data_IF_738652931123
#
_entry.id   IF_738652931123
#
_cell.length_a   1.000
_cell.length_b   1.000
_cell.length_c   1.000
_cell.angle_alpha   90.00
_cell.angle_beta   90.00
_cell.angle_gamma   90.00
#
_symmetry.space_group_name_H-M   'P 1'
#
loop_
_entity.id
_entity.type
_entity.pdbx_description
1 polymer ?
#
# COMPACT_ATOMS: atom_id res chain seq x y z
N UNK A 1 18.61 -15.62 -12.23
CA UNK A 1 19.65 -16.34 -12.23
C UNK A 1 21.15 -15.83 -12.92
N UNK A 2 21.91 -16.38 -12.49
CA UNK A 2 23.66 -15.21 -12.85
C UNK A 2 23.56 -14.73 -14.08
N UNK A 3 23.18 -15.54 -15.32
CA UNK A 3 22.97 -15.17 -16.48
C UNK A 3 22.38 -13.73 -16.86
N UNK A 4 21.49 -13.37 -16.20
CA UNK A 4 20.46 -12.49 -16.33
C UNK A 4 20.99 -11.36 -15.93
N UNK A 5 22.29 -11.28 -14.91
CA UNK A 5 22.85 -10.61 -14.00
C UNK A 5 24.07 -10.33 -14.87
N UNK A 6 24.92 -10.87 -15.41
CA UNK A 6 25.85 -10.54 -16.64
C UNK A 6 25.47 -10.01 -17.84
N UNK A 7 23.96 -10.24 -18.46
CA UNK A 7 23.63 -9.47 -19.40
C UNK A 7 22.86 -8.51 -19.19
N UNK A 8 22.76 -8.11 -17.49
CA UNK A 8 22.46 -6.56 -17.20
C UNK A 8 23.85 -5.80 -17.15
N UNK A 9 24.72 -6.41 -16.92
CA UNK A 9 25.68 -5.51 -16.26
C UNK A 9 26.63 -5.26 -17.67
N UNK A 10 26.53 -6.22 -18.66
CA UNK A 10 27.15 -5.67 -20.28
C UNK A 10 26.09 -4.68 -20.80
N UNK A 11 24.99 -4.70 -21.04
CA UNK A 11 23.94 -3.98 -21.55
C UNK A 11 24.50 -2.34 -20.88
N UNK A 12 25.50 -2.33 -19.41
CA UNK A 12 24.85 -0.57 -18.96
C UNK A 12 26.69 -0.22 -18.91
N UNK A 13 27.49 -1.02 -19.47
CA UNK A 13 29.03 -0.29 -19.52
C UNK A 13 29.10 0.16 -20.63
N UNK A 14 28.63 0.56 -21.33
CA UNK A 14 28.93 1.38 -22.92
C UNK A 14 28.61 2.79 -22.76
N UNK A 15 29.48 3.82 -22.19
CA UNK A 15 30.58 4.73 -22.89
C UNK A 15 29.73 6.25 -22.52
N UNK A 16 30.11 6.55 -21.47
CA UNK A 16 29.74 8.24 -21.25
C UNK A 16 29.88 8.38 -19.92
N UNK A 17 30.65 9.53 -19.11
CA UNK A 17 30.74 9.72 -17.96
C UNK A 17 29.21 10.57 -17.65
N UNK A 18 28.00 10.63 -18.24
CA UNK A 18 26.52 10.91 -18.26
C UNK A 18 26.26 10.53 -16.88
N UNK A 19 25.00 11.45 -15.91
CA UNK A 19 24.09 10.47 -14.87
C UNK A 19 22.82 11.37 -15.48
N UNK A 20 22.26 9.78 -15.38
CA UNK A 20 20.92 9.24 -16.32
C UNK A 20 19.81 8.84 -16.00
N UNK A 21 18.62 8.81 -14.93
CA UNK A 21 17.63 8.21 -14.88
C UNK A 21 16.88 7.63 -15.99
N UNK A 22 16.41 6.58 -16.02
CA UNK A 22 15.46 5.90 -17.21
C UNK A 22 14.08 5.50 -16.29
N UNK A 23 13.00 6.06 -16.63
CA UNK A 23 11.49 6.24 -15.70
C UNK A 23 10.53 5.70 -17.67
N UNK A 24 10.35 4.56 -16.47
CA UNK A 24 9.01 3.49 -17.40
C UNK A 24 8.00 3.55 -16.27
N UNK A 25 6.90 3.81 -17.37
CA UNK A 25 5.40 3.78 -16.71
C UNK A 25 4.77 3.04 -16.72
N UNK A 26 4.33 2.04 -16.41
CA UNK A 26 2.95 1.39 -16.94
C UNK A 26 1.83 1.43 -15.79
N UNK A 27 0.64 1.72 -16.75
CA UNK A 27 -1.07 1.50 -16.13
C UNK A 27 -2.07 0.81 -16.31
N UNK A 28 -2.50 -0.24 -15.66
CA UNK A 28 -3.11 -1.08 -15.65
C UNK A 28 -4.16 -1.49 -14.63
N UNK A 29 -5.74 -1.69 -14.69
CA UNK A 29 -6.69 -1.80 -13.40
C UNK A 29 -6.67 -0.77 -12.70
N UNK A 30 -6.54 0.47 -12.89
CA UNK A 30 -6.70 1.54 -12.22
C UNK A 30 -5.31 1.59 -11.26
N UNK A 31 -4.45 0.76 -11.58
CA UNK A 31 -3.40 0.33 -10.60
C UNK A 31 -1.70 1.34 -11.84
N UNK A 32 -0.59 1.63 -11.68
CA UNK A 32 0.42 2.01 -11.93
C UNK A 32 2.24 1.94 -11.23
N UNK A 33 2.64 1.52 -12.13
CA UNK A 33 3.87 1.43 -11.66
C UNK A 33 5.00 1.96 -12.55
N UNK A 34 5.96 2.61 -11.82
CA UNK A 34 6.96 3.88 -12.23
C UNK A 34 8.37 2.90 -12.07
N UNK A 35 9.10 2.21 -12.93
CA UNK A 35 10.45 1.92 -12.44
C UNK A 35 11.45 3.22 -12.93
N UNK A 36 12.36 3.53 -12.04
CA UNK A 36 13.54 4.20 -12.12
C UNK A 36 14.88 3.02 -11.89
N UNK A 37 15.09 3.48 -13.13
CA UNK A 37 17.09 2.51 -13.37
C UNK A 37 17.58 4.33 -13.47
N UNK A 38 18.84 3.87 -12.51
CA UNK A 38 19.85 5.08 -12.00
C UNK A 38 21.06 4.61 -13.01
N UNK A 39 21.92 5.52 -13.61
CA UNK A 39 22.79 5.18 -13.96
C UNK A 39 23.81 6.71 -13.48
N UNK A 40 25.07 6.32 -13.43
CA UNK A 40 25.59 7.35 -12.38
C UNK A 40 27.25 6.65 -12.68
N UNK A 41 28.36 7.99 -13.64
CA UNK A 41 29.67 7.24 -14.18
C UNK A 41 29.55 6.38 -14.54
N UNK A 42 28.60 6.06 -15.82
CA UNK A 42 28.16 4.90 -16.76
C UNK A 42 28.01 3.90 -15.92
N UNK A 43 27.60 3.82 -14.46
CA UNK A 43 27.23 2.43 -14.18
C UNK A 43 25.79 2.43 -13.60
N UNK A 44 25.05 1.33 -13.48
CA UNK A 44 23.74 1.44 -13.31
C UNK A 44 24.10 0.82 -11.64
N UNK A 45 23.29 1.95 -10.94
CA UNK A 45 23.07 1.55 -9.43
C UNK A 45 21.62 0.94 -9.39
N UNK A 46 21.15 0.53 -9.58
CA UNK A 46 19.70 -0.15 -9.49
C UNK A 46 18.49 0.39 -10.11
N UNK A 47 17.58 -0.82 -10.21
CA UNK A 47 16.21 -0.64 -10.49
C UNK A 47 15.42 -0.08 -9.60
N UNK A 48 14.42 0.61 -8.95
CA UNK A 48 13.35 0.83 -8.14
C UNK A 48 12.03 0.93 -8.85
N UNK A 49 10.92 0.24 -8.56
CA UNK A 49 9.78 0.45 -8.60
C UNK A 49 8.83 0.63 -7.84
N UNK A 50 8.16 1.71 -7.85
CA UNK A 50 7.45 2.83 -7.03
C UNK A 50 5.71 2.42 -7.86
N UNK A 51 5.06 2.64 -6.74
CA UNK A 51 3.25 2.04 -6.89
C UNK A 51 2.65 3.48 -6.88
N UNK A 52 2.45 4.55 -7.49
CA UNK A 52 1.68 5.80 -7.49
C UNK A 52 0.60 5.48 -7.05
N UNK A 53 -0.47 5.77 -5.76
CA UNK A 53 -2.21 5.55 -5.36
C UNK A 53 -3.07 6.52 -5.92
N UNK A 54 -2.68 7.64 -6.76
CA UNK A 54 -3.51 8.89 -7.30
C UNK A 54 -3.95 8.65 -8.76
N UNK A 55 -4.26 7.41 -9.68
CA UNK A 55 -3.75 6.93 -10.55
C UNK A 55 -5.59 7.13 -11.14
N UNK A 56 -6.95 6.99 -10.44
CA UNK A 56 -7.89 7.39 -10.54
C UNK A 56 -7.96 8.59 -10.86
N UNK A 57 -7.93 9.61 -10.15
CA UNK A 57 -8.40 10.90 -10.22
C UNK A 57 -7.61 11.50 -11.73
N UNK A 58 -6.15 10.93 -12.45
CA UNK A 58 -5.51 10.93 -13.45
C UNK A 58 -6.66 10.25 -14.70
N UNK A 59 -7.34 9.49 -14.47
CA UNK A 59 -8.23 8.74 -15.45
C UNK A 59 -9.48 9.54 -15.67
N UNK A 60 -10.04 10.01 -14.21
CA UNK A 60 -11.25 10.85 -14.45
C UNK A 60 -11.46 12.16 -15.12
N UNK A 61 -10.09 13.10 -15.14
CA UNK A 61 -9.76 14.16 -15.13
C UNK A 61 -9.17 13.86 -16.97
N UNK A 62 -9.15 12.31 -17.66
CA UNK A 62 -8.76 12.21 -19.13
C UNK A 62 -10.05 12.09 -19.71
N UNK A 63 -11.56 11.68 -18.95
CA UNK A 63 -12.63 10.67 -19.89
C UNK A 63 -13.48 11.85 -19.70
N UNK A 64 -13.01 13.24 -19.27
CA UNK A 64 -14.19 14.40 -19.24
C UNK A 64 -14.23 15.10 -20.49
N UNK A 65 -13.00 15.24 -21.13
CA UNK A 65 -12.34 15.54 -22.36
C UNK A 65 -11.86 15.03 -23.86
N UNK A 66 -12.95 15.55 -24.55
CA UNK A 66 -13.22 14.75 -25.69
C UNK A 66 -11.83 15.23 -26.66
N UNK A 67 -10.70 15.97 -26.47
CA UNK A 67 -9.29 16.55 -27.12
C UNK A 67 -8.55 15.47 -27.39
N UNK A 68 -7.92 15.67 -28.87
CA UNK A 68 -6.91 14.61 -29.22
C UNK A 68 -5.74 15.12 -28.94
N UNK A 69 -5.64 16.07 -28.02
CA UNK A 69 -4.11 16.44 -27.34
C UNK A 69 -3.86 16.27 -26.47
N UNK A 70 -4.98 15.87 -26.01
CA UNK A 70 -4.46 15.52 -24.03
C UNK A 70 -3.47 14.09 -23.79
N UNK A 71 -2.79 14.79 -22.93
CA UNK A 71 -1.76 13.59 -22.19
C UNK A 71 -2.31 12.26 -21.32
N UNK A 72 -1.67 11.16 -22.24
CA UNK A 72 -2.06 9.95 -21.59
C UNK A 72 -2.09 9.75 -20.46
N UNK A 73 -2.45 8.69 -19.79
CA UNK A 73 -2.46 8.65 -18.37
C UNK A 73 -1.46 8.37 -17.54
N UNK A 74 -0.81 7.66 -18.49
CA UNK A 74 0.51 7.12 -18.46
C UNK A 74 1.37 8.00 -18.17
N UNK A 75 1.81 9.20 -18.86
CA UNK A 75 2.12 10.54 -19.50
C UNK A 75 1.82 11.53 -17.93
N UNK A 76 0.83 11.58 -18.04
CA UNK A 76 0.20 12.61 -15.95
C UNK A 76 0.62 11.70 -14.93
N UNK A 77 0.91 10.57 -14.73
CA UNK A 77 1.23 9.73 -14.02
C UNK A 77 2.83 9.69 -14.10
N UNK A 78 3.61 9.69 -14.57
CA UNK A 78 4.98 9.76 -15.22
C UNK A 78 5.52 11.31 -14.91
N UNK A 79 4.69 12.40 -14.96
CA UNK A 79 4.86 13.84 -14.87
C UNK A 79 5.04 14.06 -13.52
N UNK A 80 3.24 13.46 -12.67
CA UNK A 80 3.07 13.99 -11.37
C UNK A 80 4.57 12.88 -10.28
N UNK A 81 4.97 11.43 -11.01
CA UNK A 81 5.66 11.06 -9.95
C UNK A 81 7.09 11.55 -10.39
N UNK A 82 7.75 12.36 -11.33
CA UNK A 82 8.85 13.18 -11.73
C UNK A 82 8.81 14.56 -10.70
N UNK A 83 7.63 15.10 -11.07
CA UNK A 83 7.49 16.44 -9.79
C UNK A 83 7.65 16.08 -8.53
N UNK A 84 7.51 14.88 -7.99
CA UNK A 84 6.90 14.56 -6.19
C UNK A 84 8.41 13.76 -6.37
N UNK A 85 8.81 13.34 -7.40
CA UNK A 85 10.17 12.39 -6.60
C UNK A 85 11.58 13.50 -6.51
N UNK A 86 11.82 14.49 -7.52
CA UNK A 86 12.77 15.45 -7.42
C UNK A 86 12.54 16.48 -7.04
N UNK A 87 11.35 16.90 -6.14
CA UNK A 87 11.30 17.45 -4.82
C UNK A 87 12.25 17.65 -4.37
N UNK A 88 12.14 16.79 -3.93
CA UNK A 88 13.48 16.26 -2.38
C UNK A 88 15.33 15.44 -2.85
N UNK A 89 14.81 15.36 -4.17
CA UNK A 89 16.31 14.42 -4.65
C UNK A 89 16.53 15.31 -5.82
N UNK A 90 18.14 15.78 -6.43
CA UNK A 90 18.65 15.91 -7.26
C UNK A 90 18.60 15.50 -8.52
N UNK A 91 17.78 16.43 -9.37
CA UNK A 91 17.63 15.15 -10.75
C UNK A 91 18.94 15.35 -11.82
N UNK A 92 19.12 14.19 -12.38
CA UNK A 92 20.55 13.93 -13.84
C UNK A 92 20.24 14.80 -14.53
N UNK A 93 21.39 15.20 -14.96
CA UNK A 93 21.39 16.31 -16.17
C UNK A 93 20.49 15.39 -17.51
N UNK A 94 20.32 14.16 -17.32
CA UNK A 94 19.75 13.43 -18.58
C UNK A 94 18.42 12.79 -17.88
N UNK A 95 17.35 12.83 -18.72
CA UNK A 95 16.10 11.74 -17.88
C UNK A 95 15.42 11.38 -19.22
N UNK A 96 15.86 9.89 -19.33
CA UNK A 96 15.06 9.06 -20.38
C UNK A 96 13.55 8.52 -19.95
N UNK A 97 12.46 8.76 -20.42
CA UNK A 97 11.32 8.63 -20.22
C UNK A 97 10.67 7.76 -21.07
N UNK A 98 9.43 6.94 -20.28
CA UNK A 98 8.75 5.90 -21.36
C UNK A 98 7.53 7.03 -22.14
N UNK A 99 7.37 8.41 -21.84
CA UNK A 99 6.28 9.40 -22.34
C UNK A 99 6.97 10.43 -22.33
N UNK A 100 5.90 11.06 -23.06
CA UNK A 100 6.97 12.86 -22.89
C UNK A 100 6.80 13.36 -21.93
N UNK A 101 7.75 13.90 -20.99
CA UNK A 101 7.79 14.90 -20.23
C UNK A 101 6.99 16.06 -20.39
N UNK A 102 6.38 16.90 -20.05
CA UNK A 102 5.92 17.84 -20.25
C UNK A 102 6.58 19.29 -19.99
N UNK A 103 6.90 20.20 -21.06
CA UNK A 103 7.46 21.12 -20.75
C UNK A 103 7.35 22.51 -19.55
N UNK A 104 6.78 22.47 -19.21
CA UNK A 104 6.37 23.19 -18.03
C UNK A 104 6.81 22.45 -16.58
N UNK A 105 6.63 21.00 -16.30
CA UNK A 105 7.89 20.13 -15.27
C UNK A 105 9.29 20.22 -15.80
N UNK A 106 9.41 20.36 -17.13
CA UNK A 106 10.86 20.42 -17.38
C UNK A 106 11.76 21.78 -16.93
N UNK A 107 10.75 22.55 -16.94
CA UNK A 107 11.04 24.07 -17.08
C UNK A 107 11.03 24.20 -15.39
N UNK A 108 10.25 23.96 -14.69
CA UNK A 108 10.02 23.99 -13.36
C UNK A 108 11.68 23.27 -12.32
N UNK A 109 12.09 21.57 -13.03
CA UNK A 109 13.23 21.22 -12.77
C UNK A 109 14.54 21.92 -13.17
N UNK A 110 14.53 23.00 -14.01
CA UNK A 110 15.83 23.77 -14.94
C UNK A 110 15.71 24.85 -13.56
N UNK A 111 14.58 25.50 -13.47
CA UNK A 111 14.61 26.40 -12.76
C UNK A 111 15.09 26.28 -11.31
N UNK A 112 14.86 24.43 -11.10
CA UNK A 112 15.37 24.62 -9.61
C UNK A 112 16.81 23.87 -9.30
N UNK A 113 17.46 23.48 -10.16
CA UNK A 113 18.79 22.82 -10.55
C UNK A 113 19.83 23.71 -10.98
N UNK A 114 20.79 23.39 -10.35
CA UNK A 114 21.78 24.79 -11.19
C UNK A 114 22.71 23.95 -12.67
N UNK A 115 21.86 22.98 -13.39
CA UNK A 115 22.53 22.33 -14.35
C UNK A 115 21.28 22.20 -15.42
N UNK A 116 21.62 22.57 -16.94
CA UNK A 116 20.18 22.28 -17.27
C UNK A 116 19.73 20.70 -17.95
N UNK A 117 18.64 20.10 -17.46
CA UNK A 117 18.27 18.84 -17.37
C UNK A 117 17.31 19.04 -18.68
N UNK A 118 17.13 17.98 -19.41
CA UNK A 118 16.81 17.33 -20.70
C UNK A 118 16.28 16.12 -20.92
N UNK A 119 14.94 15.92 -21.47
CA UNK A 119 14.22 14.71 -21.23
C UNK A 119 14.16 14.21 -22.75
N UNK A 120 14.20 12.60 -23.10
CA UNK A 120 14.11 11.95 -24.16
C UNK A 120 12.66 10.83 -24.42
N UNK A 121 11.68 10.81 -24.67
CA UNK A 121 10.75 9.95 -25.05
C UNK A 121 11.28 8.36 -25.81
N UNK A 122 12.03 9.05 -27.10
CA UNK A 122 12.18 8.34 -28.03
C UNK A 122 13.29 8.09 -28.29
N UNK A 123 14.25 7.45 -27.63
CA UNK A 123 16.19 7.40 -27.71
C UNK A 123 16.52 6.30 -28.50
N UNK A 124 17.68 6.36 -29.00
CA UNK A 124 18.24 5.41 -30.59
C UNK A 124 19.22 4.61 -29.57
N UNK A 125 19.90 3.40 -30.28
CA UNK A 125 20.88 2.74 -30.11
C UNK A 125 20.84 2.32 -28.05
N UNK A 126 21.66 2.11 -27.46
CA UNK A 126 21.80 1.79 -26.05
C UNK A 126 20.70 2.24 -25.57
N UNK A 127 20.89 3.77 -25.32
CA UNK A 127 19.59 4.33 -24.69
C UNK A 127 18.05 3.52 -24.85
N UNK A 128 17.36 3.27 -26.11
CA UNK A 128 16.40 2.78 -26.47
C UNK A 128 16.61 0.89 -25.74
N UNK A 129 17.68 0.23 -25.71
CA UNK A 129 17.55 -0.91 -24.80
C UNK A 129 17.27 -0.80 -23.38
N UNK A 130 18.00 0.45 -22.61
CA UNK A 130 17.60 0.66 -21.34
C UNK A 130 16.41 1.03 -21.03
N UNK A 131 15.22 2.02 -21.82
CA UNK A 131 14.47 2.26 -22.10
C UNK A 131 13.08 0.84 -21.78
N UNK A 132 13.12 -0.29 -23.05
CA UNK A 132 12.88 -0.93 -22.86
C UNK A 132 12.80 -1.99 -21.87
N UNK A 133 14.12 -2.30 -21.26
CA UNK A 133 14.28 -3.01 -20.02
C UNK A 133 13.47 -2.62 -18.66
N UNK A 134 13.56 -1.08 -18.48
CA UNK A 134 12.69 -0.15 -17.82
C UNK A 134 11.02 -0.08 -17.73
N UNK A 135 10.54 -0.39 -18.80
CA UNK A 135 9.37 -0.83 -19.50
C UNK A 135 9.06 -1.66 -19.10
N UNK A 136 9.89 -3.26 -19.53
CA UNK A 136 9.77 -4.40 -19.17
C UNK A 136 9.38 -4.42 -17.68
N UNK A 137 10.30 -4.11 -16.77
CA UNK A 137 10.68 -4.39 -15.03
C UNK A 137 9.16 -3.64 -14.86
N UNK A 138 8.75 -2.49 -15.20
CA UNK A 138 7.57 -1.93 -14.68
C UNK A 138 6.56 -2.63 -14.92
N UNK A 139 6.00 -3.53 -15.61
CA UNK A 139 5.00 -4.34 -16.77
C UNK A 139 5.22 -5.51 -15.78
N UNK A 140 6.01 -6.01 -15.41
CA UNK A 140 6.48 -6.96 -14.61
C UNK A 140 6.03 -6.91 -12.77
N UNK A 141 6.40 -5.45 -12.77
CA UNK A 141 6.27 -5.74 -11.29
C UNK A 141 4.59 -5.10 -11.00
N UNK A 142 4.23 -4.36 -11.99
CA UNK A 142 3.13 -4.26 -11.92
C UNK A 142 2.08 -5.42 -12.05
N UNK A 143 2.27 -6.76 -12.69
CA UNK A 143 1.73 -7.68 -12.71
C UNK A 143 1.69 -8.50 -11.84
N UNK A 144 3.42 -8.39 -11.19
CA UNK A 144 3.12 -8.92 -9.55
C UNK A 144 2.04 -8.54 -8.57
N UNK A 145 2.34 -7.33 -8.81
CA UNK A 145 1.05 -6.33 -7.77
C UNK A 145 -0.50 -6.71 -7.65
N UNK A 146 -0.04 -7.06 -9.39
CA UNK A 146 -2.25 -6.70 -9.27
C UNK A 146 -2.25 -8.49 -8.94
N UNK A 147 -1.63 -9.68 -9.05
CA UNK A 147 -1.24 -11.03 -8.54
C UNK A 147 -1.49 -11.29 -7.39
N UNK A 148 -1.23 -10.23 -6.70
CA UNK A 148 -0.75 -10.51 -4.95
C UNK A 148 -2.46 -9.76 -4.38
N UNK A 149 -2.37 -8.88 -4.98
CA UNK A 149 -4.10 -7.92 -4.60
C UNK A 149 -5.22 -9.25 -4.81
N UNK A 150 -5.05 -9.23 -6.31
CA UNK A 150 -6.41 -10.64 -6.71
C UNK A 150 -6.22 -12.24 -5.45
N UNK A 151 -5.16 -12.13 -5.35
CA UNK A 151 -5.07 -13.54 -4.78
C UNK A 151 -5.84 -13.30 -3.04
N UNK A 152 -5.55 -12.03 -2.60
CA UNK A 152 -5.54 -11.55 -1.37
C UNK A 152 -7.52 -11.44 -1.18
N UNK A 153 -7.54 -10.45 -2.03
CA UNK A 153 -9.14 -11.23 -2.38
C UNK A 153 -9.92 -12.63 -2.38
N UNK A 154 -9.75 -13.13 -3.22
CA UNK A 154 -9.79 -14.72 -3.48
C UNK A 154 -9.60 -15.15 -1.75
N UNK A 155 -9.12 -14.94 -1.18
CA UNK A 155 -8.61 -14.96 0.61
C UNK A 155 -9.44 -14.97 1.08
N UNK A 156 -9.69 -13.44 1.13
CA UNK A 156 -10.92 -12.97 1.81
C UNK A 156 -12.12 -13.58 1.64
N UNK A 157 -12.77 -13.59 0.17
CA UNK A 157 -13.75 -14.25 -0.14
C UNK A 157 -13.89 -15.84 0.02
N UNK A 158 -12.81 -16.57 -0.20
CA UNK A 158 -12.97 -18.04 0.79
C UNK A 158 -13.12 -18.07 2.27
N UNK A 159 -12.88 -17.03 3.04
CA UNK A 159 -12.45 -17.02 4.34
C UNK A 159 -14.38 -16.58 4.74
N UNK A 160 -14.88 -15.57 4.18
CA UNK A 160 -16.05 -15.02 4.09
C UNK A 160 -17.35 -16.38 4.02
N UNK A 161 -16.81 -17.15 2.92
CA UNK A 161 -18.21 -17.87 2.46
C UNK A 161 -17.75 -19.10 3.43
N UNK A 162 -16.37 -19.89 4.08
CA UNK A 162 -16.04 -20.46 5.12
C UNK A 162 -17.16 -20.44 6.19
N UNK A 163 -17.30 -19.20 6.36
CA UNK A 163 -17.93 -18.78 7.60
C UNK A 163 -19.09 -17.82 7.76
N UNK A 164 -19.38 -17.97 6.52
CA UNK A 164 -20.93 -17.42 6.22
C UNK A 164 -21.62 -16.31 6.48
N UNK A 165 -20.17 -15.35 6.54
CA UNK A 165 -20.16 -14.30 6.72
C UNK A 165 -21.02 -13.00 6.11
N UNK A 166 -22.07 -12.24 6.57
CA UNK A 166 -23.00 -11.40 5.88
C UNK A 166 -22.35 -10.38 5.36
N UNK A 167 -21.34 -10.32 4.69
CA UNK A 167 -20.75 -9.11 3.78
C UNK A 167 -21.19 -8.91 2.74
N UNK A 168 -22.18 -7.86 2.42
CA UNK A 168 -22.49 -7.28 1.26
C UNK A 168 -21.28 -6.77 0.27
N UNK A 169 -19.99 -6.27 1.02
CA UNK A 169 -19.19 -5.70 0.46
C UNK A 169 -17.79 -5.81 0.99
N UNK A 170 -16.98 -6.95 0.19
CA UNK A 170 -16.04 -7.80 0.87
C UNK A 170 -14.67 -6.85 1.28
N UNK A 171 -14.18 -5.50 0.65
CA UNK A 171 -13.65 -4.96 1.02
C UNK A 171 -14.13 -3.69 2.35
N UNK A 172 -15.32 -3.67 2.74
CA UNK A 172 -15.35 -3.32 4.10
C UNK A 172 -14.89 -4.69 5.02
N UNK A 173 -15.06 -5.65 4.81
CA UNK A 173 -15.11 -6.65 5.48
C UNK A 173 -13.82 -6.50 6.78
N UNK A 174 -14.63 -5.96 8.13
CA UNK A 174 -13.18 -5.79 8.77
C UNK A 174 -13.24 -6.70 10.08
N UNK A 175 -11.85 -7.71 10.02
CA UNK A 175 -11.10 -8.40 11.16
C UNK A 175 -10.43 -7.97 12.49
N UNK A 176 -11.00 -7.96 13.38
CA UNK A 176 -10.01 -7.73 14.31
C UNK A 176 -9.59 -9.08 15.19
N UNK A 177 -7.85 -9.52 15.31
CA UNK A 177 -7.23 -10.30 16.00
C UNK A 177 -6.63 -9.88 17.28
N UNK A 178 -6.75 -10.63 18.77
CA UNK A 178 -6.31 -9.95 19.92
C UNK A 178 -5.48 -11.42 20.63
N UNK A 179 -4.39 -10.89 20.82
CA UNK A 179 -3.41 -11.87 21.09
C UNK A 179 -2.86 -11.42 23.05
N UNK A 180 -3.11 -11.81 23.77
CA UNK A 180 -2.20 -11.32 25.28
C UNK A 180 -1.11 -12.07 25.45
N UNK A 181 0.05 -11.09 25.14
CA UNK A 181 0.95 -11.69 25.52
C UNK A 181 2.14 -11.21 26.79
N UNK A 182 3.06 -12.01 27.30
CA UNK A 182 3.60 -11.97 28.44
C UNK A 182 4.79 -11.73 28.43
N UNK A 183 5.65 -10.83 28.95
CA UNK A 183 7.07 -10.16 28.69
C UNK A 183 7.76 -11.02 30.36
N UNK A 184 8.72 -11.85 29.96
CA UNK A 184 9.35 -12.26 31.63
C UNK A 184 9.44 -10.82 32.36
N UNK A 185 8.94 -11.11 33.50
CA UNK A 185 9.37 -10.05 34.66
C UNK A 185 8.94 -8.67 34.39
N UNK A 186 7.91 -8.23 32.96
CA UNK A 186 7.37 -7.55 32.66
C UNK A 186 5.79 -7.27 33.45
N UNK A 187 4.90 -5.97 32.36
CA UNK A 187 3.83 -6.40 32.69
C UNK A 187 3.00 -6.93 31.32
N UNK A 188 1.97 -7.66 31.68
CA UNK A 188 0.82 -8.18 30.61
C UNK A 188 0.61 -7.33 29.57
N UNK A 189 0.51 -7.68 28.27
CA UNK A 189 0.14 -6.74 27.30
C UNK A 189 -0.72 -7.74 26.36
N UNK A 190 -1.69 -6.60 26.38
CA UNK A 190 -2.51 -7.21 24.78
C UNK A 190 -2.18 -6.55 23.44
N UNK A 191 -2.59 -7.14 22.33
CA UNK A 191 -2.52 -6.25 20.88
C UNK A 191 -3.65 -6.56 20.44
N UNK A 192 -4.02 -5.79 19.67
CA UNK A 192 -5.35 -5.74 18.40
C UNK A 192 -4.63 -5.50 16.96
N UNK A 193 -4.58 -6.85 16.07
CA UNK A 193 -4.34 -6.28 14.84
C UNK A 193 -6.03 -6.11 13.65
N UNK A 194 -5.46 -5.68 12.90
CA UNK A 194 -6.62 -4.98 12.23
C UNK A 194 -6.47 -5.63 10.76
N UNK A 195 -7.62 -6.57 10.11
CA UNK A 195 -7.62 -6.57 8.56
C UNK A 195 -9.04 -5.88 7.63
N UNK A 196 -8.71 -4.84 6.93
CA UNK A 196 -9.44 -4.24 5.97
C UNK A 196 -9.11 -4.18 4.87
N UNK A 197 -10.57 -4.20 3.89
CA UNK A 197 -9.42 -3.82 2.53
C UNK A 197 -8.27 -4.84 1.81
N UNK A 198 -8.79 -6.34 2.26
CA UNK A 198 -7.98 -7.49 1.63
C UNK A 198 -6.85 -7.53 2.14
N UNK A 199 -6.57 -6.10 3.33
CA UNK A 199 -4.48 -6.49 3.77
C UNK A 199 -4.82 -5.96 5.45
N UNK A 200 -3.62 -5.95 5.96
CA UNK A 200 -3.46 -5.83 7.34
C UNK A 200 -3.29 -4.19 7.29
N UNK A 201 -3.63 -3.87 8.16
CA UNK A 201 -4.27 -2.50 8.40
C UNK A 201 -3.17 -1.53 9.86
N UNK A 202 -2.26 -1.52 9.45
CA UNK A 202 -0.81 -1.54 11.12
C UNK A 202 -1.34 -0.03 11.36
N UNK A 203 -1.95 0.88 10.79
CA UNK A 203 -2.21 2.39 11.68
C UNK A 203 -3.07 2.07 12.33
N UNK A 204 -3.68 1.41 12.36
CA UNK A 204 -5.04 0.33 13.18
C UNK A 204 -4.90 -0.21 14.54
N UNK A 205 -3.84 -0.68 14.62
CA UNK A 205 -2.92 -1.58 15.57
C UNK A 205 -2.89 -0.89 16.40
N UNK A 206 -3.24 -1.73 18.22
CA UNK A 206 -3.52 -0.81 19.08
C UNK A 206 -2.72 -2.29 20.38
N UNK A 207 -1.85 -1.35 20.87
CA UNK A 207 -1.57 -2.13 21.94
C UNK A 207 -2.01 -1.88 23.21
N UNK A 208 -2.29 -3.08 24.72
CA UNK A 208 -3.16 -2.39 25.80
C UNK A 208 -2.01 -3.12 27.16
N UNK A 209 -1.71 -1.97 27.63
CA UNK A 209 -1.27 -2.52 28.96
C UNK A 209 -1.95 -3.05 30.00
N UNK A 210 -2.07 -3.93 30.44
CA UNK A 210 -3.24 -4.96 31.30
C UNK A 210 -2.29 -4.89 32.75
N UNK A 211 -3.50 -4.17 33.63
CA UNK A 211 -3.13 -3.74 34.79
C UNK A 211 -3.53 -4.39 36.12
N UNK A 212 -3.13 -4.50 36.97
CA UNK A 212 -4.40 -5.03 38.14
C UNK A 212 -5.02 -6.55 38.36
N UNK A 213 -4.34 -7.26 37.09
CA UNK A 213 -4.26 -9.01 37.43
C UNK A 213 -3.67 -9.68 37.75
N UNK A 214 -3.75 -10.93 38.38
CA UNK A 214 -2.66 -12.09 38.69
C UNK A 214 -1.67 -11.87 37.40
N UNK A 215 -0.72 -12.10 37.26
CA UNK A 215 0.09 -12.86 36.52
C UNK A 215 0.05 -14.19 35.71
N UNK A 216 0.08 -13.93 34.14
CA UNK A 216 -0.46 -15.40 33.80
C UNK A 216 -1.83 -15.42 33.75
N UNK A 217 -3.05 -15.12 34.18
CA UNK A 217 -4.37 -14.65 34.25
C UNK A 217 -4.88 -14.12 32.19
N UNK A 218 -4.76 -15.34 31.80
CA UNK A 218 -5.26 -14.62 30.06
C UNK A 218 -6.58 -14.51 30.23
N UNK A 219 -7.13 -15.10 31.05
CA UNK A 219 -8.80 -14.54 31.06
C UNK A 219 -9.16 -12.95 31.33
N UNK A 220 -8.39 -12.48 32.97
CA UNK A 220 -8.67 -11.40 32.99
C UNK A 220 -7.93 -10.78 31.92
N UNK A 221 -7.11 -11.09 31.53
CA UNK A 221 -6.36 -9.87 30.56
C UNK A 221 -7.14 -9.82 29.03
N UNK A 222 -7.65 -10.89 28.59
CA UNK A 222 -9.06 -10.80 27.40
C UNK A 222 -9.96 -9.98 27.69
N UNK A 223 -10.38 -10.38 28.90
CA UNK A 223 -11.99 -9.51 29.43
C UNK A 223 -11.57 -7.72 29.44
N UNK A 224 -10.41 -7.46 30.06
CA UNK A 224 -9.66 -6.50 30.43
C UNK A 224 -9.59 -5.44 28.95
N UNK A 225 -9.10 -5.95 27.78
CA UNK A 225 -8.52 -5.52 26.46
C UNK A 225 -9.97 -5.25 25.94
N UNK A 226 -10.85 -6.48 26.13
CA UNK A 226 -12.35 -6.23 25.15
C UNK A 226 -13.08 -5.44 25.74
N UNK A 227 -13.33 -5.48 27.02
CA UNK A 227 -14.08 -4.26 27.59
C UNK A 227 -13.42 -3.18 27.31
N UNK A 228 -12.31 -2.34 27.15
CA UNK A 228 -11.56 -1.51 26.65
C UNK A 228 -11.66 -1.37 25.13
N UNK A 229 -11.69 -1.86 24.70
CA UNK A 229 -11.82 -1.78 23.31
C UNK A 229 -13.44 -1.17 22.70
N UNK A 230 -14.24 -2.15 23.35
CA UNK A 230 -16.07 -1.89 22.50
C UNK A 230 -16.36 -1.37 23.32
N UNK A 231 -16.06 -1.14 24.89
CA UNK A 231 -17.22 0.26 25.80
C UNK A 231 -17.48 0.91 24.81
N UNK A 232 -17.29 1.76 24.67
CA UNK A 232 -17.16 2.82 23.55
C UNK A 232 -17.71 2.82 22.20
N UNK A 233 -17.52 1.70 21.61
CA UNK A 233 -18.79 1.26 20.36
C UNK A 233 -19.83 0.93 21.00
N UNK A 234 -19.98 -0.21 21.99
CA UNK A 234 -21.63 -0.13 22.77
C UNK A 234 -22.26 1.04 23.44
N UNK A 235 -21.76 1.80 24.16
CA UNK A 235 -22.20 3.50 24.13
C UNK A 235 -22.67 3.79 22.94
N UNK A 236 -21.83 3.97 21.85
CA UNK A 236 -22.50 4.79 20.43
C UNK A 236 -23.46 4.33 20.14
N UNK A 237 -23.80 2.71 19.88
CA UNK A 237 -24.47 1.72 19.50
C UNK A 237 -25.81 2.06 20.23
N UNK A 238 -25.86 2.24 21.28
CA UNK A 238 -27.21 2.41 22.46
C UNK A 238 -27.60 4.16 21.90
N UNK A 239 -26.61 4.88 21.96
CA UNK A 239 -27.43 6.08 21.63
C UNK A 239 -27.76 5.97 20.69
N UNK A 240 -26.94 5.68 19.33
CA UNK A 240 -27.68 5.45 17.87
C UNK A 240 -28.67 5.06 17.54
N UNK A 241 -29.59 4.31 18.58
CA UNK A 241 -30.81 3.29 18.67
C UNK A 241 -30.87 2.33 17.34
N UNK A 242 -29.64 1.98 17.31
CA UNK A 242 -29.34 1.19 15.78
C UNK A 242 -29.32 1.80 14.59
N UNK A 243 -28.92 3.06 14.43
CA UNK A 243 -28.67 3.64 13.01
C UNK A 243 -27.08 3.18 13.39
N UNK A 244 -26.64 3.59 11.37
CA UNK A 244 -25.10 2.88 11.00
C UNK A 244 -24.23 4.14 11.50
N UNK A 245 -23.55 3.86 12.30
CA UNK A 245 -22.48 4.70 12.95
C UNK A 245 -21.80 6.01 11.82
N UNK A 246 -21.40 6.85 12.05
CA UNK A 246 -21.39 8.33 11.17
C UNK A 246 -20.11 7.94 10.69
N UNK A 247 -19.08 8.38 9.64
CA UNK A 247 -18.25 8.39 9.34
C UNK A 247 -16.62 8.62 10.15
N UNK A 248 -16.14 7.74 10.67
CA UNK A 248 -15.43 8.03 11.42
C UNK A 248 -14.99 7.72 12.79
N UNK A 249 -16.34 6.88 13.50
CA UNK A 249 -16.65 6.26 14.61
C UNK A 249 -16.46 4.95 14.62
N UNK A 250 -16.41 4.24 16.10
CA UNK A 250 -15.60 2.75 16.21
C UNK A 250 -16.72 1.92 15.64
N UNK A 251 -16.60 0.94 14.64
CA UNK A 251 -17.55 0.28 13.82
C UNK A 251 -17.13 -1.15 14.38
N UNK A 252 -17.61 -1.87 15.15
CA UNK A 252 -17.88 -3.29 15.30
C UNK A 252 -16.90 -4.17 14.29
N UNK A 253 -16.21 -4.66 14.40
CA UNK A 253 -15.64 -5.74 13.19
C UNK A 253 -17.31 -6.72 12.90
N UNK A 254 -16.87 -6.91 11.84
CA UNK A 254 -17.71 -8.52 11.52
C UNK A 254 -16.83 -9.73 11.67
N UNK A 255 -15.59 -9.72 12.55
CA UNK A 255 -15.04 -10.91 12.88
C UNK A 255 -14.02 -10.39 13.86
N UNK A 256 -14.40 -11.62 14.76
CA UNK A 256 -13.22 -11.26 16.07
C UNK A 256 -12.37 -12.30 16.14
N UNK A 257 -11.22 -12.76 15.64
CA UNK A 257 -10.40 -13.90 16.32
C UNK A 257 -9.45 -13.40 17.46
N UNK A 258 -9.93 -14.78 18.58
CA UNK A 258 -9.03 -14.72 19.77
C UNK A 258 -7.56 -15.87 19.33
N UNK A 259 -6.88 -15.39 19.55
CA UNK A 259 -5.27 -15.76 19.38
C UNK A 259 -5.39 -16.88 21.35
N UNK A 260 -5.43 -17.98 21.34
CA UNK A 260 -6.09 -18.54 22.18
C UNK A 260 -6.99 -20.04 22.52
N UNK A 261 -6.83 -20.35 23.43
CA UNK A 261 -8.04 -21.57 23.57
C UNK A 261 -9.34 -21.36 24.05
N UNK A 262 -10.32 -22.39 23.98
CA UNK A 262 -11.70 -22.43 24.24
C UNK A 262 -12.60 -21.51 25.16
N UNK A 263 -11.50 -21.34 26.56
CA UNK A 263 -11.69 -20.22 27.63
C UNK A 263 -11.48 -19.26 27.15
N UNK A 264 -10.62 -18.35 26.50
CA UNK A 264 -10.21 -17.18 26.13
C UNK A 264 -11.55 -16.71 24.95
N UNK A 265 -12.25 -17.35 24.45
CA UNK A 265 -12.97 -17.25 23.27
C UNK A 265 -13.89 -17.36 24.43
N UNK A 266 -14.73 -18.30 25.14
CA UNK A 266 -15.60 -18.49 26.19
C UNK A 266 -16.03 -16.80 27.41
N UNK A 267 -14.43 -16.75 27.18
CA UNK A 267 -14.74 -15.11 27.75
C UNK A 267 -14.93 -14.05 27.03
N UNK A 268 -14.48 -13.87 25.36
CA UNK A 268 -14.99 -13.16 24.61
C UNK A 268 -16.05 -13.30 24.75
N UNK A 269 -16.90 -14.00 24.38
CA UNK A 269 -18.36 -13.90 24.43
C UNK A 269 -18.99 -13.60 25.57
N UNK A 270 -18.78 -13.79 27.00
CA UNK A 270 -19.04 -13.07 27.88
C UNK A 270 -18.76 -11.47 27.98
N UNK A 271 -18.23 -11.30 27.59
CA UNK A 271 -17.99 -9.75 27.32
C UNK A 271 -18.98 -9.12 26.45
N UNK A 272 -18.88 -9.59 25.41
CA UNK A 272 -19.92 -9.14 24.10
C UNK A 272 -21.51 -8.93 24.73
N UNK A 273 -21.70 -10.43 25.10
CA UNK A 273 -22.90 -10.24 25.87
C UNK A 273 -23.01 -9.16 27.05
N UNK A 274 -22.19 -8.70 27.83
CA UNK A 274 -22.12 -7.87 28.93
C UNK A 274 -22.31 -6.49 28.40
N UNK A 275 -21.98 -5.75 27.18
CA UNK A 275 -22.05 -4.79 26.29
C UNK A 275 -23.07 -4.67 25.71
N UNK A 276 -23.74 -5.65 25.56
CA UNK A 276 -25.18 -5.92 24.74
C UNK A 276 -24.87 -5.95 23.19
N UNK A 277 -23.35 -6.27 22.96
CA UNK A 277 -23.41 -6.88 21.41
C UNK A 277 -23.38 -7.89 21.16
N UNK A 278 -24.24 -8.04 19.66
CA UNK A 278 -24.06 -9.03 19.13
C UNK A 278 -23.14 -9.41 18.35
N UNK A 279 -22.33 -10.68 18.15
CA UNK A 279 -21.44 -11.09 17.61
C UNK A 279 -22.15 -12.64 17.56
N UNK A 280 -22.97 -12.70 16.42
CA UNK A 280 -23.29 -13.84 16.30
C UNK A 280 -22.70 -14.99 15.01
#
# INVERSE_FOLDING_TARGET
TALSRVLHQQAVEVGGDADVDILAVKVQGGRACVNLAMVRGGRHLGDRAYFPTHVEDAHALATERDDDELPTVEAQVLDAFIAQHYLNVPAPPQLIASEPVSASLLKALNDKEDCKITATHAPRGQRRVWLDMARQNASLQLARLLAEEGSQQARTRALAEALDLAADNLDDLRIECFDISHTAGEATQASCVVFKGHRMQSGQYRRYNIEGITGGDDYAAMRQVLERRYSKVAEAQQEAGGAEPAAGQARLPDLVLIDGGKGQVSVAREVFTALGLDLS
#
